data_IF_653619482694
#
_entry.id   IF_653619482694
#
_cell.length_a   1.000
_cell.length_b   1.000
_cell.length_c   1.000
_cell.angle_alpha   90.00
_cell.angle_beta   90.00
_cell.angle_gamma   90.00
#
_symmetry.space_group_name_H-M   'P 1'
#
loop_
_entity.id
_entity.type
_entity.pdbx_description
1 polymer ?
#
# COMPACT_ATOMS: atom_id res chain seq x y z
N UNK A 1 -15.40 -2.58 -7.83
CA UNK A 1 -14.26 -2.05 -7.78
C UNK A 1 -12.84 -2.75 -7.88
N UNK A 2 -12.78 -3.83 -6.65
CA UNK A 2 -11.30 -4.34 -6.10
C UNK A 2 -11.35 -5.36 -7.14
N UNK A 3 -12.48 -6.09 -7.61
CA UNK A 3 -11.94 -6.79 -9.51
C UNK A 3 -11.29 -6.00 -10.15
N UNK A 4 -11.08 -4.97 -10.69
CA UNK A 4 -9.93 -4.65 -11.59
C UNK A 4 -8.40 -4.85 -11.02
N UNK A 5 -8.41 -4.40 -9.62
CA UNK A 5 -6.87 -4.69 -8.91
C UNK A 5 -6.76 -6.30 -8.98
N UNK A 6 -7.99 -6.99 -8.48
CA UNK A 6 -7.49 -8.89 -8.77
C UNK A 6 -7.17 -9.06 -9.90
N UNK A 7 -7.92 -8.66 -10.87
CA UNK A 7 -7.85 -9.10 -12.34
C UNK A 7 -6.55 -9.33 -13.27
N UNK A 8 -5.99 -7.85 -12.63
CA UNK A 8 -4.28 -7.25 -13.31
C UNK A 8 -3.76 -7.93 -12.81
N UNK A 9 -3.37 -8.61 -11.07
CA UNK A 9 -2.66 -9.48 -10.38
C UNK A 9 -2.94 -10.46 -11.02
N UNK A 10 -3.67 -11.28 -10.99
CA UNK A 10 -3.93 -12.26 -11.71
C UNK A 10 -3.32 -12.44 -12.56
N UNK A 11 -3.33 -11.74 -13.91
CA UNK A 11 -3.30 -11.74 -15.04
C UNK A 11 -1.16 -11.87 -15.33
N UNK A 12 -1.16 -11.09 -14.21
CA UNK A 12 0.35 -11.35 -14.13
C UNK A 12 0.77 -12.56 -13.62
N UNK A 13 0.35 -13.48 -13.19
CA UNK A 13 0.31 -14.47 -12.85
C UNK A 13 0.77 -14.88 -11.18
N UNK A 14 0.56 -13.68 -10.75
CA UNK A 14 0.33 -13.17 -9.25
C UNK A 14 -0.75 -14.00 -8.00
N UNK A 15 -0.91 -15.43 -7.29
CA UNK A 15 -1.52 -15.98 -7.37
C UNK A 15 -1.69 -15.92 -5.44
N UNK A 16 -0.56 -15.34 -4.70
CA UNK A 16 -0.51 -15.46 -3.51
C UNK A 16 -1.18 -14.11 -2.90
N UNK A 17 -2.61 -13.75 -3.20
CA UNK A 17 -3.24 -12.92 -2.61
C UNK A 17 -3.90 -12.53 -1.27
N UNK A 18 -3.69 -11.74 -0.12
CA UNK A 18 -4.38 -11.35 0.44
C UNK A 18 -4.94 -10.23 0.65
N UNK A 19 -6.24 -10.21 1.28
CA UNK A 19 -7.46 -9.23 1.62
C UNK A 19 -7.09 -8.69 3.04
N UNK A 20 -7.08 -7.98 3.42
CA UNK A 20 -7.37 -7.77 5.22
C UNK A 20 -8.53 -6.81 5.11
N UNK A 21 -9.44 -7.80 5.92
CA UNK A 21 -10.70 -6.76 6.35
C UNK A 21 -11.10 -6.92 7.47
N UNK A 22 -12.09 -6.06 7.85
CA UNK A 22 -12.74 -5.63 9.44
C UNK A 22 -14.43 -5.36 9.03
N UNK A 23 -14.60 -4.32 8.77
CA UNK A 23 -16.44 -3.83 8.78
C UNK A 23 -16.89 -4.18 7.52
N UNK A 24 -17.78 -5.17 7.63
CA UNK A 24 -18.76 -5.75 6.81
C UNK A 24 -18.02 -7.09 6.79
N UNK A 25 -16.88 -7.47 6.50
CA UNK A 25 -15.39 -8.44 6.10
C UNK A 25 -16.67 -9.61 5.58
N UNK A 26 -17.48 -10.40 6.02
CA UNK A 26 -18.27 -10.98 5.47
C UNK A 26 -18.75 -11.34 4.32
N UNK A 27 -18.90 -9.91 3.21
CA UNK A 27 -19.53 -9.32 2.31
C UNK A 27 -18.66 -9.63 0.98
N UNK A 28 -16.95 -9.86 1.34
CA UNK A 28 -15.97 -9.60 0.95
C UNK A 28 -15.95 -11.39 -0.12
N UNK A 29 -16.79 -12.40 1.66
CA UNK A 29 -16.76 -13.69 0.98
C UNK A 29 -17.28 -14.23 -0.44
N UNK A 30 -18.33 -13.63 -1.32
CA UNK A 30 -18.51 -13.39 -2.50
C UNK A 30 -17.46 -13.11 -3.37
N UNK A 31 -16.10 -12.77 -3.43
CA UNK A 31 -15.07 -13.02 -4.22
C UNK A 31 -14.28 -14.28 -4.80
N UNK A 32 -14.64 -15.33 -3.73
CA UNK A 32 -14.17 -16.39 -3.35
C UNK A 32 -15.03 -17.15 -4.48
N UNK A 33 -16.13 -16.86 -4.96
CA UNK A 33 -16.53 -17.60 -5.94
C UNK A 33 -15.66 -17.45 -7.71
N UNK A 34 -15.50 -15.55 -7.67
CA UNK A 34 -14.49 -15.81 -8.64
C UNK A 34 -12.76 -15.85 -8.67
N UNK A 35 -12.65 -15.73 -7.22
CA UNK A 35 -11.37 -15.72 -6.89
C UNK A 35 -10.69 -16.84 -5.77
N UNK A 36 -11.13 -17.89 -6.09
CA UNK A 36 -10.60 -19.05 -4.86
C UNK A 36 -9.75 -19.12 -4.63
N UNK A 37 -8.52 -18.10 -4.86
CA UNK A 37 -7.10 -18.39 -4.12
C UNK A 37 -6.75 -17.00 -3.70
N UNK A 38 -7.75 -16.42 -2.79
CA UNK A 38 -7.65 -15.14 -2.08
C UNK A 38 -7.84 -15.76 -0.68
N UNK A 39 -7.12 -15.12 0.22
CA UNK A 39 -6.92 -15.76 1.39
C UNK A 39 -7.57 -14.25 2.49
N UNK A 40 -8.19 -14.46 3.05
CA UNK A 40 -8.63 -13.40 4.08
C UNK A 40 -7.60 -12.84 5.51
N UNK A 41 -7.19 -11.92 5.91
CA UNK A 41 -7.07 -12.01 7.09
C UNK A 41 -7.78 -10.46 8.14
N UNK A 42 -8.39 -11.68 9.01
CA UNK A 42 -9.32 -10.26 9.65
C UNK A 42 -8.30 -9.14 10.61
N UNK A 43 -8.86 -8.19 10.31
CA UNK A 43 -7.96 -6.78 11.53
C UNK A 43 -9.20 -6.84 12.65
N UNK A 44 -9.23 -7.12 13.79
CA UNK A 44 -10.28 -7.32 15.01
C UNK A 44 -10.40 -5.99 15.38
N UNK A 45 -9.44 -5.11 15.15
CA UNK A 45 -9.31 -3.49 15.75
C UNK A 45 -9.88 -2.61 14.48
N UNK A 46 -10.64 -3.49 13.26
CA UNK A 46 -10.75 -1.78 12.15
C UNK A 46 -11.44 -0.24 12.68
N UNK A 47 -12.43 -0.79 13.80
CA UNK A 47 -12.86 0.26 14.13
C UNK A 47 -11.82 1.31 15.79
N UNK A 48 -11.19 0.69 16.16
CA UNK A 48 -10.47 1.22 16.76
C UNK A 48 -9.08 2.04 16.58
N UNK A 49 -8.33 1.93 15.44
CA UNK A 49 -7.52 2.03 14.57
C UNK A 49 -7.42 2.30 13.04
N UNK A 50 -6.33 3.69 12.79
CA UNK A 50 -6.81 3.87 11.09
C UNK A 50 -6.06 2.65 9.93
N UNK A 51 -5.62 2.58 9.18
CA UNK A 51 -5.03 1.49 8.02
C UNK A 51 -3.80 1.10 8.64
N UNK A 52 -2.96 1.41 9.44
CA UNK A 52 -1.65 1.18 10.11
C UNK A 52 -2.24 -0.35 10.79
N UNK A 53 -3.43 -0.13 11.48
CA UNK A 53 -3.61 -1.79 11.94
C UNK A 53 -3.40 -2.66 10.78
N UNK A 54 -4.33 -3.02 9.84
CA UNK A 54 -4.40 -3.43 8.47
C UNK A 54 -3.13 -4.20 8.43
N UNK A 55 -2.17 -2.62 8.57
CA UNK A 55 -0.76 -3.26 7.66
C UNK A 55 0.12 -4.24 9.24
N UNK A 56 -0.75 -3.84 10.36
CA UNK A 56 0.08 -4.28 10.97
C UNK A 56 -0.29 -6.08 11.19
N UNK A 57 -1.36 -5.97 10.62
CA UNK A 57 -2.11 -7.32 10.80
C UNK A 57 -1.82 -8.30 9.79
N UNK A 58 -0.88 -7.62 8.35
CA UNK A 58 -0.58 -8.43 7.34
C UNK A 58 0.74 -8.30 7.65
N UNK A 59 1.67 -7.64 8.39
CA UNK A 59 3.04 -6.97 8.33
C UNK A 59 4.32 -8.00 7.80
N UNK A 60 3.68 -9.36 7.96
CA UNK A 60 4.71 -10.50 7.99
C UNK A 60 4.39 -10.98 6.43
N UNK A 61 3.98 -10.35 5.81
CA UNK A 61 3.11 -10.43 4.22
C UNK A 61 4.10 -9.80 3.16
N UNK A 62 4.95 -8.58 4.02
CA UNK A 62 4.95 -7.44 2.98
C UNK A 62 6.69 -7.55 2.48
N UNK A 63 7.40 -9.12 2.04
CA UNK A 63 8.31 -9.10 1.63
C UNK A 63 8.07 -9.27 -0.01
N UNK A 64 8.59 -8.61 -0.96
CA UNK A 64 8.32 -8.84 -1.88
C UNK A 64 7.04 -8.89 -2.65
N UNK A 65 6.43 -7.89 -1.74
CA UNK A 65 4.56 -7.67 -1.80
C UNK A 65 4.50 -6.08 -2.49
N UNK A 66 3.32 -6.05 -3.33
CA UNK A 66 2.46 -5.44 -3.59
C UNK A 66 1.56 -5.07 -1.98
N UNK A 67 1.35 -4.00 -1.86
CA UNK A 67 -0.15 -3.21 -0.80
C UNK A 67 -0.67 -2.53 -1.73
N UNK A 68 -2.06 -2.76 -1.79
CA UNK A 68 -2.59 -1.71 -2.55
C UNK A 68 -3.77 -1.72 -2.14
N UNK A 69 -4.44 -0.05 -1.68
CA UNK A 69 -5.78 0.60 -1.63
C UNK A 69 -6.77 -0.45 -2.20
N UNK A 70 -8.01 -0.96 -1.75
CA UNK A 70 -8.95 -2.14 -1.73
C UNK A 70 -9.79 -1.80 -2.89
N UNK A 71 -10.38 0.22 -2.31
CA UNK A 71 -11.07 0.87 -3.43
C UNK A 71 -11.16 1.47 -4.75
N UNK A 72 -9.74 0.90 -5.05
CA UNK A 72 -9.00 1.50 -6.56
C UNK A 72 -9.63 1.33 -7.80
N UNK A 73 -10.01 2.09 -8.53
CA UNK A 73 -10.16 1.60 -9.74
C UNK A 73 -9.33 1.31 -11.18
N UNK A 74 -8.57 0.60 -11.29
CA UNK A 74 -7.58 0.24 -11.91
C UNK A 74 -7.48 0.05 -13.42
N UNK A 75 -7.83 1.31 -13.88
CA UNK A 75 -8.02 1.38 -15.79
C UNK A 75 -7.24 0.62 -16.57
N UNK A 76 -5.51 1.01 -16.20
CA UNK A 76 -4.37 0.23 -16.86
C UNK A 76 -3.54 -0.86 -16.14
N UNK A 77 -3.92 -1.78 -16.61
CA UNK A 77 -3.95 -3.18 -15.48
C UNK A 77 -1.99 -3.35 -16.04
N UNK A 78 -1.62 -2.79 -16.85
CA UNK A 78 0.09 -2.89 -17.18
C UNK A 78 0.78 -1.86 -15.92
N UNK A 79 0.07 -1.27 -15.21
CA UNK A 79 0.74 -0.82 -14.04
C UNK A 79 1.49 -1.75 -12.91
N UNK A 80 0.65 -3.08 -13.34
CA UNK A 80 1.21 -4.45 -12.44
C UNK A 80 1.90 -5.28 -13.13
N UNK A 81 3.02 -5.75 -12.45
CA UNK A 81 4.32 -5.85 -13.28
C UNK A 81 4.62 -7.63 -12.21
N UNK A 82 4.75 -8.47 -12.55
CA UNK A 82 5.11 -9.48 -11.41
C UNK A 82 6.47 -9.52 -10.95
N UNK A 83 7.30 -8.76 -11.63
CA UNK A 83 8.80 -8.53 -10.83
C UNK A 83 9.24 -7.33 -10.99
N UNK A 84 9.33 -6.51 -9.88
CA UNK A 84 9.54 -5.58 -9.32
C UNK A 84 11.29 -5.71 -8.60
N UNK A 85 12.30 -4.68 -9.15
CA UNK A 85 13.49 -4.48 -8.90
C UNK A 85 14.23 -3.71 -7.44
N UNK A 86 12.67 -2.30 -7.58
CA UNK A 86 12.78 -1.72 -6.35
C UNK A 86 11.84 -1.54 -5.24
N UNK A 87 11.65 -1.07 -4.43
CA UNK A 87 10.17 -0.38 -3.82
C UNK A 87 9.83 0.70 -4.25
N UNK A 88 8.62 1.29 -4.37
CA UNK A 88 8.40 2.11 -4.82
C UNK A 88 6.82 2.30 -5.28
N UNK A 89 6.70 3.65 -4.88
CA UNK A 89 5.24 3.91 -4.67
C UNK A 89 4.75 4.41 -5.97
N UNK A 90 3.30 3.81 -6.89
CA UNK A 90 2.48 4.53 -7.69
C UNK A 90 2.14 6.52 -7.56
N UNK A 91 2.64 6.87 -8.24
CA UNK A 91 2.29 8.25 -8.61
C UNK A 91 1.80 9.63 -9.50
N UNK A 92 0.74 9.59 -9.92
CA UNK A 92 0.35 11.20 -10.81
C UNK A 92 1.15 11.80 -10.47
N UNK A 93 1.77 12.37 -11.30
CA UNK A 93 2.17 14.51 -11.55
C UNK A 93 1.12 14.86 -11.37
N UNK A 94 1.40 16.35 -10.77
CA UNK A 94 0.18 17.16 -10.68
C UNK A 94 0.60 18.71 -10.21
N UNK A 95 0.23 19.34 -10.96
CA UNK A 95 0.75 21.34 -10.49
C UNK A 95 0.40 21.50 -9.13
N UNK A 96 -0.80 20.88 -8.80
CA UNK A 96 -1.36 21.01 -7.42
C UNK A 96 -2.65 19.87 -6.96
N UNK A 97 -2.43 20.03 -5.31
CA UNK A 97 -3.44 18.47 -5.26
C UNK A 97 -3.95 19.05 -3.27
N UNK A 98 -4.91 18.75 -3.44
CA UNK A 98 -5.26 18.79 -2.00
C UNK A 98 -5.17 17.88 -0.74
N UNK A 99 -4.96 16.32 -1.75
CA UNK A 99 -4.63 15.43 -1.21
C UNK A 99 -3.34 14.56 -0.86
N UNK A 100 -3.15 13.56 -0.14
CA UNK A 100 -1.74 13.42 -0.13
C UNK A 100 -0.47 12.99 -1.39
N UNK A 101 0.66 12.87 -1.07
CA UNK A 101 1.42 13.67 -2.45
C UNK A 101 2.71 13.71 -1.68
N UNK A 102 3.57 13.09 -2.76
CA UNK A 102 4.93 12.56 -2.61
C UNK A 102 5.99 13.74 -3.32
N UNK A 103 6.99 14.29 -2.65
CA UNK A 103 7.90 14.65 -3.47
C UNK A 103 8.88 13.94 -3.47
N UNK A 104 10.07 14.16 -4.56
CA UNK A 104 11.01 13.06 -4.72
C UNK A 104 12.15 14.62 -4.79
N UNK A 105 13.66 13.74 -4.76
CA UNK A 105 14.62 14.49 -5.35
C UNK A 105 15.39 13.14 -5.71
N UNK A 106 15.80 13.23 -7.32
CA UNK A 106 16.28 12.40 -8.15
C UNK A 106 15.83 11.10 -8.09
N UNK A 107 14.48 11.27 -7.72
CA UNK A 107 13.23 10.24 -8.13
C UNK A 107 12.98 9.12 -7.25
N UNK A 108 13.57 9.81 -5.62
CA UNK A 108 13.64 9.19 -3.91
C UNK A 108 12.73 10.00 -3.85
N UNK A 109 11.71 9.08 -3.26
CA UNK A 109 10.77 10.36 -1.91
C UNK A 109 11.46 10.58 -0.87
N UNK A 110 11.35 11.80 -0.83
CA UNK A 110 11.93 12.72 0.08
C UNK A 110 10.95 13.42 1.27
N UNK A 111 10.14 13.42 1.15
CA UNK A 111 8.44 13.74 1.77
C UNK A 111 6.97 13.71 1.12
N UNK A 112 6.53 13.53 2.22
CA UNK A 112 4.81 12.29 2.13
C UNK A 112 4.06 14.24 2.92
N UNK A 113 3.34 14.58 2.13
CA UNK A 113 2.39 15.67 2.94
C UNK A 113 0.83 15.97 2.22
N UNK A 114 -0.03 16.20 3.15
CA UNK A 114 -1.35 16.69 2.87
C UNK A 114 -1.38 17.94 1.83
N UNK A 115 -1.49 17.75 0.66
CA UNK A 115 -1.35 18.84 -0.25
C UNK A 115 -0.26 19.85 -0.87
N UNK A 116 0.04 20.20 -1.95
CA UNK A 116 0.81 20.14 -2.42
C UNK A 116 0.93 21.02 -3.43
N UNK A 117 2.34 21.55 -4.21
CA UNK A 117 2.47 21.58 -5.90
C UNK A 117 4.00 21.19 -6.64
N UNK A 118 3.57 21.31 -7.56
CA UNK A 118 4.80 20.04 -8.44
C UNK A 118 5.04 19.28 -7.65
N UNK A 119 4.10 18.27 -7.64
CA UNK A 119 4.61 16.80 -6.83
C UNK A 119 3.64 15.81 -7.40
N UNK A 120 4.04 14.44 -6.69
CA UNK A 120 3.09 13.28 -7.31
C UNK A 120 2.50 12.78 -5.94
N UNK A 121 0.53 13.24 -6.85
CA UNK A 121 -0.35 12.62 -5.72
C UNK A 121 -0.31 10.76 -5.94
N UNK A 122 -0.38 10.81 -4.38
CA UNK A 122 0.01 9.27 -4.29
C UNK A 122 -1.16 8.56 -4.86
N UNK A 123 -1.17 7.50 -5.39
CA UNK A 123 -1.98 6.67 -6.44
C UNK A 123 -2.49 5.02 -5.02
N UNK A 124 -2.15 4.76 -4.25
CA UNK A 124 -2.89 3.63 -3.12
C UNK A 124 -2.07 2.28 -3.31
N UNK A 125 -0.70 2.24 -4.66
CA UNK A 125 -0.02 1.42 -4.86
C UNK A 125 1.20 1.09 -4.54
N UNK A 126 1.99 0.35 -3.86
CA UNK A 126 3.32 0.45 -3.63
C UNK A 126 4.29 -1.47 -3.54
N UNK A 127 5.00 -1.53 -4.17
CA UNK A 127 5.70 -2.54 -4.15
C UNK A 127 6.95 -2.35 -3.01
N UNK A 128 6.75 -3.27 -2.40
CA UNK A 128 8.23 -3.52 -1.24
C UNK A 128 9.12 -4.43 -1.94
N UNK A 129 10.52 -4.36 -1.81
CA UNK A 129 11.31 -5.50 -1.70
C UNK A 129 11.67 -6.08 -0.68
N UNK A 130 12.08 -7.68 -0.90
CA UNK A 130 12.51 -8.40 0.32
C UNK A 130 12.83 -7.55 1.41
N UNK A 131 14.33 -7.02 1.16
CA UNK A 131 14.82 -5.97 2.57
C UNK A 131 14.06 -5.27 3.31
N UNK A 132 13.13 -4.42 2.24
CA UNK A 132 12.39 -3.33 2.70
C UNK A 132 10.95 -3.77 3.31
N UNK A 133 10.59 -4.90 2.74
CA UNK A 133 9.45 -5.66 3.46
C UNK A 133 9.62 -6.21 4.75
N UNK A 134 10.82 -6.62 5.09
CA UNK A 134 11.58 -6.99 6.30
C UNK A 134 11.67 -6.29 7.14
N UNK A 135 12.06 -4.67 7.06
CA UNK A 135 11.44 -3.81 7.53
C UNK A 135 10.88 -3.09 8.29
N UNK A 136 9.68 -2.96 6.95
CA UNK A 136 8.56 -2.94 7.14
C UNK A 136 8.10 -3.73 8.58
N UNK A 137 8.35 -5.34 8.77
CA UNK A 137 7.64 -5.37 10.01
C UNK A 137 8.29 -5.16 11.19
N UNK A 138 9.07 -4.33 11.62
CA UNK A 138 9.40 -3.71 12.98
C UNK A 138 9.11 -2.85 12.84
N UNK A 139 9.29 -1.82 11.87
CA UNK A 139 9.08 -0.43 12.10
C UNK A 139 7.28 0.06 11.43
N UNK A 140 6.79 -1.06 11.41
CA UNK A 140 5.10 -0.96 11.37
C UNK A 140 4.90 -1.28 12.94
N UNK A 141 4.85 -2.12 13.35
CA UNK A 141 5.40 -2.36 14.85
C UNK A 141 5.26 -1.23 15.73
N UNK A 142 6.91 -0.89 15.68
CA UNK A 142 7.18 0.51 16.20
C UNK A 142 5.87 1.96 16.30
N UNK A 143 5.94 2.00 15.23
CA UNK A 143 5.24 3.38 15.18
C UNK A 143 3.60 2.92 15.56
N UNK A 144 2.85 1.41 15.42
CA UNK A 144 1.75 1.27 15.98
C UNK A 144 1.93 1.34 17.26
N UNK A 145 2.69 0.83 18.25
CA UNK A 145 2.94 0.86 19.47
C UNK A 145 3.36 2.00 20.17
N UNK A 146 3.19 2.91 19.50
CA UNK A 146 3.79 4.57 19.80
C UNK A 146 2.56 5.33 20.14
N UNK A 147 2.86 6.19 21.36
CA UNK A 147 1.72 7.08 21.36
C UNK A 147 1.39 7.72 20.30
N UNK A 148 -0.19 7.70 19.85
CA UNK A 148 -1.06 7.91 18.51
C UNK A 148 -0.68 7.38 17.89
N UNK A 149 0.15 5.96 17.46
CA UNK A 149 0.29 5.43 16.43
C UNK A 149 -0.37 4.94 15.40
N UNK A 150 -1.96 4.08 16.37
CA UNK A 150 -3.22 4.10 16.03
C UNK A 150 -3.67 4.75 15.06
N UNK A 151 -3.33 5.90 14.89
CA UNK A 151 -4.26 7.14 14.01
C UNK A 151 -3.41 7.33 13.08
N UNK A 152 -2.55 6.41 12.72
CA UNK A 152 -1.81 6.64 11.97
C UNK A 152 -2.04 6.07 10.57
N UNK A 153 -2.21 6.52 9.58
CA UNK A 153 -1.83 5.54 8.12
C UNK A 153 -0.61 4.76 7.80
N UNK A 154 -0.63 3.81 7.69
CA UNK A 154 0.37 2.88 7.29
C UNK A 154 1.88 2.80 6.21
N UNK A 155 1.53 3.91 5.23
CA UNK A 155 2.36 4.37 4.39
C UNK A 155 3.43 5.55 4.98
N UNK A 156 2.46 6.26 5.98
CA UNK A 156 3.69 7.10 6.75
C UNK A 156 4.49 6.19 7.70
N UNK A 157 4.84 4.93 7.73
CA UNK A 157 5.58 4.92 8.22
C UNK A 157 7.23 4.35 7.59
N UNK A 158 7.22 4.21 6.38
CA UNK A 158 8.22 4.51 5.57
C UNK A 158 8.60 5.70 4.95
N UNK A 159 7.31 6.64 4.67
CA UNK A 159 7.24 7.93 3.98
C UNK A 159 7.26 9.02 4.83
N UNK A 160 7.52 8.68 5.99
CA UNK A 160 7.80 9.44 6.84
C UNK A 160 8.00 9.49 7.99
N UNK A 161 8.35 8.50 8.77
CA UNK A 161 8.17 8.55 10.33
C UNK A 161 9.75 8.00 10.36
N UNK A 162 9.95 6.88 9.20
CA UNK A 162 11.68 5.86 9.14
C UNK A 162 12.25 6.30 7.65
N UNK A 163 12.01 7.38 7.39
CA UNK A 163 12.03 8.23 5.39
C UNK A 163 13.42 7.63 5.50
N UNK A 164 14.22 7.59 6.27
CA UNK A 164 15.33 6.83 6.19
C UNK A 164 16.02 5.74 6.00
N UNK A 165 15.10 4.65 6.75
CA UNK A 165 15.26 3.94 6.86
C UNK A 165 15.54 3.26 5.22
N UNK A 166 14.77 3.51 4.50
CA UNK A 166 13.93 3.39 2.90
C UNK A 166 14.49 3.86 1.59
N UNK A 167 14.83 3.49 0.72
CA UNK A 167 14.98 4.04 -0.66
C UNK A 167 13.76 3.56 -1.77
N UNK A 168 12.56 4.43 -1.64
CA UNK A 168 11.60 4.03 -1.88
C UNK A 168 11.42 5.14 -3.20
N UNK A 169 11.28 5.03 -4.48
CA UNK A 169 10.68 5.45 -6.08
C UNK A 169 9.36 5.94 -5.92
N UNK A 170 9.17 6.91 -6.73
CA UNK A 170 8.05 6.94 -7.29
C UNK A 170 8.50 6.87 -8.50
N UNK A 171 6.86 5.53 -8.95
CA UNK A 171 6.72 5.35 -10.33
C UNK A 171 5.53 6.04 -11.03
N UNK A 172 5.69 6.46 -12.18
CA UNK A 172 4.65 7.26 -12.54
C UNK A 172 3.43 6.95 -13.16
N UNK A 173 2.39 7.39 -12.85
CA UNK A 173 1.15 6.92 -13.41
C UNK A 173 0.33 7.58 -14.05
N UNK A 174 -0.51 7.74 -15.02
CA UNK A 174 -1.63 8.72 -15.68
C UNK A 174 -3.37 7.94 -15.74
#
# INVERSE_FOLDING_TARGET
IIDSLLDAVIAQGITEIYIVRGYLGEQFDQLLYKYPMIKFIENPVYNEANNISSAYCASYLLKNAYVMEADLLLYNPSLITKYQYSSNYLGVPVDKTNDWCLYTDGGRVTKMAIGGFNCYHMFGISYWTEEDGAKLVEDIKDVYQAPGGKERYWDQVALEYHIDNYNVSVRECS
#
